data_IF_088888038405
#
_entry.id   IF_088888038405
#
_cell.length_a   1.000
_cell.length_b   1.000
_cell.length_c   1.000
_cell.angle_alpha   90.00
_cell.angle_beta   90.00
_cell.angle_gamma   90.00
#
_symmetry.space_group_name_H-M   'P 1'
#
loop_
_entity.id
_entity.type
_entity.pdbx_description
1 polymer ?
#
# COMPACT_ATOMS: atom_id res chain seq x y z
N UNK A 1 -14.14 24.74 -22.58
CA UNK A 1 -13.69 23.87 -21.42
C UNK A 1 -13.11 22.56 -21.68
N UNK A 2 -12.05 22.40 -20.87
CA UNK A 2 -11.25 21.01 -21.22
C UNK A 2 -11.82 20.42 -19.87
N UNK A 3 -12.58 18.96 -20.10
CA UNK A 3 -13.22 18.33 -19.35
C UNK A 3 -12.07 17.60 -18.32
N UNK A 4 -11.62 17.83 -17.14
CA UNK A 4 -10.91 16.40 -16.55
C UNK A 4 -11.12 15.55 -16.90
N UNK A 5 -10.88 14.61 -16.34
CA UNK A 5 -10.65 13.12 -16.92
C UNK A 5 -10.80 12.75 -15.52
N UNK A 6 -11.81 11.86 -15.05
CA UNK A 6 -11.74 11.89 -13.30
C UNK A 6 -10.33 10.85 -13.27
N UNK A 7 -9.67 10.54 -12.25
CA UNK A 7 -8.74 10.51 -11.53
C UNK A 7 -8.28 9.47 -10.55
N UNK A 8 -7.64 8.64 -10.04
CA UNK A 8 -7.25 7.97 -8.76
C UNK A 8 -6.19 8.12 -8.94
N UNK A 9 -5.55 8.37 -6.95
CA UNK A 9 -4.56 8.67 -7.04
C UNK A 9 -3.92 7.26 -5.98
N UNK A 10 -2.68 6.04 -6.56
CA UNK A 10 -2.42 5.19 -5.97
C UNK A 10 -1.01 5.35 -5.07
N UNK A 11 -0.79 4.57 -4.12
CA UNK A 11 0.40 4.84 -3.71
C UNK A 11 1.19 3.02 -3.51
N UNK A 12 2.28 2.48 -3.62
CA UNK A 12 2.78 1.56 -3.82
C UNK A 12 3.70 1.02 -2.95
N UNK A 13 3.28 0.01 -1.80
CA UNK A 13 4.38 -0.60 -1.23
C UNK A 13 4.99 -1.60 -2.25
N UNK A 14 6.14 -1.91 -1.94
CA UNK A 14 7.34 -3.01 -2.85
C UNK A 14 7.68 -3.85 -2.06
N UNK A 15 7.83 -4.49 -2.55
CA UNK A 15 7.87 -6.17 -1.86
C UNK A 15 8.82 -6.42 -0.88
N UNK A 16 9.17 -5.88 0.00
CA UNK A 16 10.11 -5.52 1.18
C UNK A 16 8.88 -5.06 2.14
N UNK A 17 7.61 -4.45 1.39
CA UNK A 17 7.15 -3.54 2.47
C UNK A 17 7.36 -2.23 3.30
N UNK A 18 8.26 -1.93 1.94
CA UNK A 18 8.78 -0.55 1.93
C UNK A 18 8.14 0.63 1.30
N UNK A 19 7.29 1.62 1.20
CA UNK A 19 6.71 2.75 0.48
C UNK A 19 7.37 3.26 -1.07
N UNK A 20 7.35 2.84 -1.89
CA UNK A 20 7.86 3.66 -3.11
C UNK A 20 7.87 4.86 -2.37
N UNK A 21 8.71 6.25 -3.05
CA UNK A 21 9.12 7.33 -2.80
C UNK A 21 9.70 8.05 -3.28
N UNK A 22 9.86 9.48 -3.02
CA UNK A 22 10.63 10.43 -4.12
C UNK A 22 11.80 10.92 -3.08
N UNK A 23 13.37 11.13 -3.78
CA UNK A 23 14.18 11.24 -2.96
C UNK A 23 14.52 12.88 -3.48
N UNK A 24 14.05 13.97 -2.84
CA UNK A 24 14.31 15.53 -2.92
C UNK A 24 15.58 15.80 -3.30
N UNK A 25 16.60 15.34 -2.84
CA UNK A 25 17.67 15.42 -2.98
C UNK A 25 18.82 15.05 -4.49
N UNK A 26 18.00 14.11 -4.77
CA UNK A 26 18.70 13.39 -6.27
C UNK A 26 17.70 13.36 -6.84
N UNK A 27 16.51 13.55 -6.74
CA UNK A 27 15.21 13.98 -7.63
C UNK A 27 14.94 12.36 -8.17
N UNK A 28 15.30 11.09 -7.79
CA UNK A 28 15.11 9.49 -8.20
C UNK A 28 14.05 9.04 -7.84
N UNK A 29 13.44 7.88 -7.66
CA UNK A 29 12.73 7.19 -7.54
C UNK A 29 13.71 6.59 -5.92
N UNK A 30 13.04 6.60 -4.93
CA UNK A 30 13.36 6.06 -3.08
C UNK A 30 12.19 5.30 -3.02
N UNK A 31 12.53 4.44 -1.74
CA UNK A 31 11.77 3.91 -1.09
C UNK A 31 11.76 4.25 0.74
N UNK A 32 10.86 3.77 1.47
CA UNK A 32 11.50 3.98 2.75
C UNK A 32 10.25 3.26 3.51
N UNK A 33 10.59 2.73 5.06
CA UNK A 33 10.30 1.84 5.32
C UNK A 33 8.81 2.55 5.98
N UNK A 34 7.31 1.31 5.87
CA UNK A 34 6.29 1.61 6.08
C UNK A 34 6.09 2.70 7.33
N UNK A 35 5.39 3.39 7.46
CA UNK A 35 5.09 4.76 8.33
C UNK A 35 4.23 4.65 8.82
N UNK A 36 3.08 4.24 9.88
CA UNK A 36 1.81 4.50 10.23
C UNK A 36 1.98 6.43 10.30
N UNK A 37 0.01 6.87 9.80
CA UNK A 37 -0.21 8.28 9.78
C UNK A 37 0.69 9.15 8.65
N UNK A 38 1.55 8.49 8.08
CA UNK A 38 2.69 8.86 7.16
C UNK A 38 2.75 8.79 5.78
N UNK A 39 1.86 9.62 4.61
CA UNK A 39 1.79 9.53 3.35
C UNK A 39 3.21 9.21 2.91
N UNK A 40 3.65 8.33 1.63
CA UNK A 40 4.72 8.68 0.41
C UNK A 40 4.62 9.87 0.03
N UNK A 41 5.69 10.69 -0.23
CA UNK A 41 6.06 11.67 -0.94
C UNK A 41 5.71 11.60 -2.70
N UNK A 42 5.57 10.08 -3.32
CA UNK A 42 5.20 9.88 -4.26
C UNK A 42 3.95 9.09 -4.77
N UNK A 43 3.16 9.64 -5.35
CA UNK A 43 2.07 8.90 -5.78
C UNK A 43 1.85 8.45 -7.31
N UNK A 44 1.15 7.89 -8.25
CA UNK A 44 1.18 7.66 -9.05
C UNK A 44 -0.68 8.37 -9.76
N UNK A 45 -0.72 8.66 -10.77
CA UNK A 45 -2.64 9.21 -11.23
C UNK A 45 -2.40 8.37 -12.44
N UNK A 46 -3.83 7.48 -12.31
CA UNK A 46 -4.07 6.61 -13.10
C UNK A 46 -5.41 7.10 -13.46
N UNK A 47 -5.93 6.86 -14.78
CA UNK A 47 -7.27 7.29 -15.01
C UNK A 47 -8.33 6.52 -14.85
N UNK A 48 -9.45 6.93 -14.34
CA UNK A 48 -10.90 6.43 -14.29
C UNK A 48 -11.98 6.02 -15.16
N UNK A 49 -12.03 4.90 -15.58
CA UNK A 49 -11.71 3.52 -14.89
C UNK A 49 -10.96 3.17 -14.89
N UNK A 50 -10.35 2.61 -13.53
CA UNK A 50 -8.61 1.95 -13.42
C UNK A 50 -8.43 0.76 -14.04
N UNK A 51 -8.28 0.51 -15.25
CA UNK A 51 -7.69 -0.56 -16.03
C UNK A 51 -6.33 -0.59 -16.18
N UNK A 52 -5.92 -2.11 -16.27
CA UNK A 52 -4.38 -2.80 -16.69
C UNK A 52 -4.50 -2.89 -18.02
N UNK A 53 -3.11 -3.28 -18.44
CA UNK A 53 -2.13 -2.24 -18.27
C UNK A 53 -2.48 -0.50 -18.65
N UNK A 54 -1.95 0.61 -18.18
CA UNK A 54 -2.30 2.15 -17.99
C UNK A 54 -1.02 2.03 -18.00
N UNK A 55 -0.40 4.05 -18.38
CA UNK A 55 0.28 4.73 -18.17
C UNK A 55 -0.02 5.70 -16.89
N UNK A 56 0.76 5.27 -15.80
CA UNK A 56 0.52 6.33 -14.38
C UNK A 56 1.34 7.35 -14.93
N UNK A 57 0.79 8.76 -14.36
CA UNK A 57 1.86 9.71 -14.49
C UNK A 57 2.03 9.75 -12.86
N UNK A 58 3.83 10.02 -12.83
CA UNK A 58 4.13 9.72 -10.80
C UNK A 58 4.33 11.27 -10.69
N UNK A 59 3.75 11.51 -9.82
CA UNK A 59 3.52 12.77 -9.07
C UNK A 59 4.17 12.96 -7.86
N UNK A 60 4.82 13.77 -7.98
CA UNK A 60 6.11 14.12 -6.41
C UNK A 60 5.49 14.96 -5.69
N UNK A 61 5.64 15.05 -4.35
CA UNK A 61 4.70 16.26 -3.04
C UNK A 61 5.48 17.01 -2.56
N UNK A 62 6.99 16.84 -3.07
CA UNK A 62 7.04 18.26 -2.40
C UNK A 62 8.68 18.83 -3.33
N UNK A 63 8.60 18.56 -4.59
CA UNK A 63 9.83 18.67 -5.14
C UNK A 63 9.13 19.08 -6.84
N UNK A 64 9.70 19.93 -7.94
CA UNK A 64 9.26 19.71 -8.98
C UNK A 64 10.70 20.30 -9.82
N UNK A 65 11.52 19.91 -10.64
CA UNK A 65 12.28 20.12 -11.78
C UNK A 65 12.27 18.84 -13.14
N UNK A 66 12.03 17.59 -12.33
CA UNK A 66 12.00 16.62 -13.74
C UNK A 66 11.00 15.70 -13.88
N UNK A 67 10.48 15.43 -14.63
CA UNK A 67 9.29 14.26 -14.59
C UNK A 67 10.14 12.72 -14.38
N UNK A 68 9.61 11.98 -13.99
CA UNK A 68 10.19 10.46 -13.86
C UNK A 68 9.98 10.12 -15.42
N UNK A 69 10.91 8.79 -15.76
CA UNK A 69 10.62 8.26 -17.18
C UNK A 69 8.84 7.56 -17.21
N UNK A 70 8.65 7.87 -18.28
CA UNK A 70 7.48 6.90 -18.94
C UNK A 70 7.59 5.73 -18.41
N UNK A 71 6.23 5.09 -17.51
CA UNK A 71 6.08 3.98 -17.19
C UNK A 71 4.72 2.89 -17.36
N UNK A 72 4.44 2.17 -17.90
CA UNK A 72 3.71 1.36 -17.99
C UNK A 72 3.32 0.32 -17.01
N UNK A 73 2.17 0.35 -16.42
CA UNK A 73 1.94 -0.50 -15.26
C UNK A 73 1.21 -1.57 -15.56
N UNK A 74 1.40 -2.47 -15.34
CA UNK A 74 1.11 -4.06 -16.14
C UNK A 74 0.42 -4.59 -15.00
N UNK A 75 -0.32 -5.91 -14.78
CA UNK A 75 -0.93 -6.70 -13.78
C UNK A 75 -0.17 -7.56 -13.51
N UNK A 76 0.39 -8.08 -12.40
CA UNK A 76 0.57 -9.57 -12.38
C UNK A 76 -0.61 -10.08 -11.68
N UNK A 77 -0.53 -11.08 -10.70
CA UNK A 77 -1.56 -11.78 -9.88
C UNK A 77 -1.85 -11.37 -8.94
N UNK A 78 -3.39 -11.25 -8.54
CA UNK A 78 -3.96 -11.19 -7.56
C UNK A 78 -3.77 -9.33 -6.79
N UNK A 79 -4.22 -8.69 -8.06
CA UNK A 79 -3.87 -7.46 -7.14
C UNK A 79 -2.41 -6.22 -7.61
N UNK A 80 -1.59 -7.30 -8.00
CA UNK A 80 0.35 -6.96 -7.52
C UNK A 80 0.51 -6.28 -9.38
N UNK A 81 0.90 -5.64 -8.68
CA UNK A 81 1.66 -4.88 -10.36
C UNK A 81 3.27 -4.76 -10.70
N UNK A 82 3.68 -4.76 -11.76
CA UNK A 82 5.14 -4.53 -11.72
C UNK A 82 5.04 -3.12 -12.83
N UNK A 83 6.28 -2.78 -13.23
CA UNK A 83 6.14 -1.39 -14.01
C UNK A 83 7.57 -1.83 -15.15
N UNK A 84 6.82 -1.56 -16.34
CA UNK A 84 7.52 -1.34 -17.42
C UNK A 84 8.13 0.09 -17.71
N UNK A 85 9.43 0.12 -18.61
CA UNK A 85 9.48 0.88 -18.73
C UNK A 85 9.90 0.67 -20.20
N UNK A 86 8.88 1.22 -21.46
CA UNK A 86 8.86 1.03 -22.51
C UNK A 86 9.69 1.23 -23.70
N UNK A 87 10.63 2.23 -23.24
CA UNK A 87 11.94 2.44 -24.08
C UNK A 87 13.16 1.59 -23.73
N UNK A 88 13.27 1.09 -22.75
CA UNK A 88 14.32 -0.34 -22.71
C UNK A 88 14.24 -1.68 -22.34
N UNK A 89 11.89 -1.89 -22.31
CA UNK A 89 12.11 -3.00 -22.09
C UNK A 89 12.37 -3.81 -20.90
N UNK A 90 12.72 -2.61 -19.75
CA UNK A 90 13.28 -3.26 -18.41
C UNK A 90 12.22 -2.96 -17.46
N UNK A 91 12.68 -3.33 -16.13
CA UNK A 91 11.38 -3.56 -15.10
C UNK A 91 11.80 -2.17 -13.90
N UNK A 92 11.29 -1.74 -13.48
CA UNK A 92 11.54 -0.74 -12.00
C UNK A 92 11.49 -1.98 -10.86
N UNK A 93 12.72 -1.92 -10.43
CA UNK A 93 12.88 -2.88 -8.91
C UNK A 93 13.15 -2.08 -8.17
N UNK A 94 12.72 -2.33 -6.92
CA UNK A 94 13.22 -1.81 -5.37
C UNK A 94 14.18 -2.98 -5.01
N UNK A 95 15.47 -2.45 -4.54
CA UNK A 95 16.78 -3.17 -4.20
C UNK A 95 16.64 -3.29 -3.06
N UNK A 96 16.91 -4.12 -1.82
CA UNK A 96 17.09 -3.58 -0.29
C UNK A 96 18.87 -3.93 -0.06
N UNK A 97 19.82 -4.11 -0.88
CA UNK A 97 20.88 -4.36 0.07
C UNK A 97 21.82 -2.81 -0.40
N UNK A 98 22.28 -2.03 0.76
CA UNK A 98 23.41 -1.51 0.53
C UNK A 98 23.30 -0.18 -0.15
N UNK A 99 22.41 0.49 -1.24
CA UNK A 99 22.15 1.75 -1.72
C UNK A 99 20.73 2.27 -1.46
N UNK A 100 20.04 1.17 -0.45
CA UNK A 100 18.44 1.83 -0.57
C UNK A 100 17.91 2.55 -1.36
N UNK A 101 18.12 1.51 -2.97
CA UNK A 101 17.75 1.96 -4.05
C UNK A 101 16.95 1.59 -4.66
N UNK A 102 15.89 2.50 -5.86
CA UNK A 102 14.65 2.24 -7.16
C UNK A 102 15.29 2.43 -8.03
N UNK A 103 15.77 1.73 -8.78
CA UNK A 103 16.21 1.31 -10.00
C UNK A 103 15.31 0.75 -11.49
N UNK A 104 15.73 1.14 -12.69
CA UNK A 104 15.38 0.01 -13.93
C UNK A 104 15.98 -0.58 -14.48
N UNK A 105 17.18 -1.51 -14.24
CA UNK A 105 17.39 -2.67 -14.50
C UNK A 105 17.37 -3.74 -14.67
N UNK A 106 16.32 -3.73 -13.77
CA UNK A 106 15.71 -5.55 -14.16
C UNK A 106 15.25 -6.03 -15.85
N UNK A 107 15.67 -7.11 -15.84
CA UNK A 107 15.71 -7.42 -17.21
C UNK A 107 14.28 -8.21 -17.37
N UNK A 108 13.32 -9.15 -16.19
CA UNK A 108 12.72 -9.99 -15.79
C UNK A 108 11.95 -9.47 -14.98
N UNK A 109 10.16 -9.44 -14.25
CA UNK A 109 9.80 -9.39 -13.06
C UNK A 109 10.02 -10.46 -12.27
N UNK A 110 10.47 -10.21 -11.17
CA UNK A 110 11.27 -11.08 -9.96
C UNK A 110 10.07 -10.19 -8.72
N UNK A 111 10.61 -11.05 -7.56
CA UNK A 111 9.93 -10.49 -6.15
C UNK A 111 10.14 -8.59 -6.11
N UNK A 112 11.49 -8.58 -6.35
CA UNK A 112 11.84 -7.23 -5.88
C UNK A 112 11.25 -6.06 -7.09
N UNK A 113 10.61 -6.32 -8.52
CA UNK A 113 10.04 -5.36 -9.37
C UNK A 113 8.39 -5.73 -8.95
N UNK A 114 7.48 -6.14 -8.14
CA UNK A 114 6.20 -6.23 -7.91
C UNK A 114 6.26 -5.04 -6.67
N UNK A 115 5.02 -4.58 -6.92
CA UNK A 115 4.50 -3.79 -5.69
C UNK A 115 3.12 -3.84 -5.81
N UNK A 116 2.54 -3.45 -4.58
CA UNK A 116 1.16 -3.28 -4.50
C UNK A 116 0.73 -1.97 -4.05
N UNK A 117 -0.39 -1.89 -5.18
CA UNK A 117 -0.75 -0.20 -5.74
C UNK A 117 -2.18 -0.14 -4.14
N UNK A 118 -2.14 0.75 -3.47
CA UNK A 118 -2.78 0.81 -2.38
C UNK A 118 -3.75 2.49 -2.86
N UNK A 119 -4.71 2.54 -2.34
CA UNK A 119 -5.28 3.40 -2.02
C UNK A 119 -5.01 4.51 -0.88
N UNK A 120 -6.12 5.83 -0.52
CA UNK A 120 -5.60 6.24 1.14
C UNK A 120 -6.06 5.71 1.71
N UNK A 121 -7.30 4.87 1.52
CA UNK A 121 -8.25 4.00 2.52
C UNK A 121 -7.44 3.10 2.63
N UNK A 122 -6.85 2.18 2.05
CA UNK A 122 -5.60 1.12 2.46
C UNK A 122 -4.92 1.78 3.09
N UNK A 123 -4.01 3.00 2.57
CA UNK A 123 -3.16 3.12 3.92
C UNK A 123 -3.59 3.67 5.19
N UNK A 124 -4.64 4.46 4.94
CA UNK A 124 -5.26 4.73 6.37
C UNK A 124 -5.07 3.22 7.19
N UNK A 125 -6.10 2.13 6.81
CA UNK A 125 -6.50 0.71 7.43
C UNK A 125 -5.23 0.21 7.90
N UNK A 126 -4.39 0.14 6.87
CA UNK A 126 -3.18 -0.63 7.28
C UNK A 126 -2.23 0.27 8.61
N UNK A 127 -2.22 1.77 8.54
CA UNK A 127 -1.79 2.66 9.37
C UNK A 127 -2.64 2.10 10.81
N UNK A 128 -4.31 1.98 10.68
CA UNK A 128 -4.35 1.62 11.86
C UNK A 128 -3.79 0.54 12.15
N UNK A 129 -4.19 -0.58 11.67
CA UNK A 129 -3.77 -2.01 11.78
C UNK A 129 -2.23 -2.16 12.95
N UNK A 130 -1.79 -1.16 12.19
CA UNK A 130 0.14 -1.26 12.60
C UNK A 130 0.73 -0.26 13.30
N UNK A 131 -0.72 0.59 14.01
CA UNK A 131 -0.54 1.36 15.31
C UNK A 131 -0.57 0.86 16.16
N UNK A 132 0.45 0.92 17.26
CA UNK A 132 0.80 0.53 18.68
C UNK A 132 -0.43 1.56 19.24
N UNK A 133 -1.07 0.95 20.37
CA UNK A 133 -2.17 1.26 21.66
C UNK A 133 -3.35 1.05 20.92
N UNK A 134 -3.50 0.02 20.07
CA UNK A 134 -4.67 -0.53 19.40
C UNK A 134 -6.19 0.51 19.23
N UNK A 135 -5.34 1.12 18.28
CA UNK A 135 -6.07 2.09 17.31
C UNK A 135 -7.28 1.43 16.57
N UNK A 136 -6.75 0.08 16.02
CA UNK A 136 -7.87 -0.87 15.98
C UNK A 136 -7.61 -1.98 16.55
N UNK A 137 -8.46 -2.83 17.06
CA UNK A 137 -8.70 -4.14 17.42
C UNK A 137 -10.02 -5.28 16.71
N UNK A 138 -9.03 -6.46 16.02
CA UNK A 138 -9.79 -6.67 15.52
C UNK A 138 -10.21 -7.92 16.28
N UNK A 139 -11.44 -8.83 16.50
CA UNK A 139 -12.28 -9.49 17.23
C UNK A 139 -13.20 -10.38 16.37
N UNK A 140 -12.35 -11.84 16.28
CA UNK A 140 -13.42 -12.55 16.15
C UNK A 140 -14.28 -13.17 16.20
N UNK A 141 -15.22 -14.00 15.95
CA UNK A 141 -16.40 -14.47 16.39
C UNK A 141 -16.77 -15.47 17.98
N UNK A 142 -15.39 -15.76 17.66
CA UNK A 142 -15.23 -16.52 19.60
C UNK A 142 -14.90 -15.57 20.98
N UNK A 143 -15.06 -13.97 20.02
CA UNK A 143 -14.64 -13.32 20.88
C UNK A 143 -12.98 -12.96 21.30
N UNK A 144 -12.18 -13.32 20.47
CA UNK A 144 -10.78 -13.23 20.55
C UNK A 144 -10.01 -12.55 19.69
N UNK A 145 -9.65 -11.46 20.68
CA UNK A 145 -8.80 -10.06 19.91
C UNK A 145 -7.37 -11.15 19.32
N UNK A 146 -7.25 -10.72 17.22
CA UNK A 146 -6.13 -10.75 17.17
C UNK A 146 -4.92 -9.69 17.82
N UNK A 147 -3.53 -10.28 17.61
CA UNK A 147 -2.43 -9.33 18.47
C UNK A 147 -2.36 -8.53 17.34
N UNK A 148 -1.14 -7.18 17.67
CA UNK A 148 -1.13 -6.31 16.50
C UNK A 148 0.80 -6.98 15.96
N UNK A 149 0.25 -7.27 14.77
CA UNK A 149 0.73 -7.50 13.43
C UNK A 149 2.21 -6.99 12.97
N UNK A 150 2.79 -7.63 12.68
CA UNK A 150 4.43 -6.93 11.99
C UNK A 150 4.02 -7.06 10.58
N UNK A 151 4.86 -6.04 10.07
CA UNK A 151 4.56 -6.08 7.88
C UNK A 151 6.05 -6.74 8.26
N UNK A 152 5.72 -7.92 6.97
CA UNK A 152 7.19 -8.52 6.77
C UNK A 152 7.01 -8.58 4.97
N UNK A 153 7.70 -9.58 4.48
CA UNK A 153 8.06 -9.17 2.84
C UNK A 153 6.81 -9.74 2.20
N UNK A 154 6.80 -9.49 1.03
CA UNK A 154 5.83 -10.17 0.00
C UNK A 154 4.51 -9.88 0.67
N UNK A 155 4.49 -8.72 1.09
CA UNK A 155 3.21 -7.96 1.53
C UNK A 155 2.58 -8.67 2.62
N UNK A 156 2.84 -9.16 3.82
CA UNK A 156 1.78 -10.10 4.29
C UNK A 156 2.19 -9.60 5.95
N UNK A 157 0.96 -9.45 6.85
CA UNK A 157 0.89 -8.89 7.96
C UNK A 157 0.90 -10.53 9.05
N UNK A 158 1.77 -10.76 9.67
CA UNK A 158 1.90 -12.17 10.62
C UNK A 158 1.20 -11.04 12.11
N UNK A 159 0.49 -12.01 12.16
CA UNK A 159 0.01 -12.27 13.86
C UNK A 159 0.18 -13.31 13.93
N UNK A 160 1.13 -13.37 14.99
CA UNK A 160 2.05 -14.64 15.59
C UNK A 160 2.54 -15.45 14.73
N UNK A 161 1.51 -16.32 14.62
CA UNK A 161 1.52 -17.91 13.41
C UNK A 161 1.29 -17.47 12.33
N UNK A 162 0.15 -16.91 12.42
CA UNK A 162 -0.89 -16.38 10.94
C UNK A 162 -0.28 -15.30 9.89
N UNK A 163 -0.11 -15.93 8.45
CA UNK A 163 0.50 -14.67 8.19
C UNK A 163 -1.13 -14.26 6.92
N UNK A 164 -1.27 -13.17 7.01
CA UNK A 164 -2.10 -12.50 6.28
C UNK A 164 -2.06 -11.33 5.61
N UNK A 165 -1.98 -12.19 3.64
CA UNK A 165 -1.56 -11.65 3.03
C UNK A 165 -2.42 -10.09 2.08
N UNK A 166 -1.80 -8.92 2.35
CA UNK A 166 -2.84 -7.73 1.99
C UNK A 166 -2.82 -7.05 0.81
N UNK A 167 -2.67 -8.04 -0.34
CA UNK A 167 -3.19 -7.91 -1.93
C UNK A 167 -4.26 -8.67 -1.81
N UNK A 168 -4.85 -9.95 -0.71
CA UNK A 168 -6.13 -10.84 -0.98
C UNK A 168 -7.10 -9.63 0.14
N UNK A 169 -7.00 -8.80 0.83
CA UNK A 169 -7.94 -7.86 1.97
C UNK A 169 -7.69 -6.51 1.48
N UNK A 170 -7.78 -6.30 0.18
CA UNK A 170 -7.85 -4.90 -0.29
C UNK A 170 -8.97 -4.17 0.20
N UNK A 171 -10.34 -5.17 0.33
CA UNK A 171 -11.64 -4.69 0.82
C UNK A 171 -11.55 -4.47 2.05
N UNK A 172 -10.82 -5.33 3.09
CA UNK A 172 -10.89 -5.07 4.20
C UNK A 172 -10.06 -3.95 4.81
N UNK A 173 -8.91 -3.92 4.25
CA UNK A 173 -7.94 -2.59 4.20
C UNK A 173 -9.06 -1.28 4.16
N UNK A 174 -9.52 -1.08 2.56
CA UNK A 174 -10.58 0.01 2.84
C UNK A 174 -11.27 0.45 3.49
N UNK A 175 -11.77 -1.21 4.17
CA UNK A 175 -13.18 -0.80 5.20
C UNK A 175 -13.07 0.09 6.47
N UNK A 176 -11.75 -0.78 6.94
CA UNK A 176 -10.65 -0.30 8.21
C UNK A 176 -10.24 1.05 7.95
N UNK A 177 -9.81 1.40 6.93
CA UNK A 177 -9.23 3.02 6.61
C UNK A 177 -10.35 3.99 6.91
N UNK A 178 -11.79 3.45 6.64
CA UNK A 178 -13.33 4.37 6.61
C UNK A 178 -13.66 4.35 7.87
N UNK A 179 -12.79 3.15 8.72
CA UNK A 179 -13.93 3.52 10.04
C UNK A 179 -13.94 4.98 10.59
N UNK A 180 -14.99 5.44 11.37
CA UNK A 180 -14.76 6.66 12.06
C UNK A 180 -14.44 6.39 13.35
N UNK A 181 -13.63 7.04 14.48
CA UNK A 181 -13.20 6.84 15.91
C UNK A 181 -14.42 6.59 16.51
N UNK A 182 -14.26 5.38 17.52
CA UNK A 182 -15.51 4.98 18.44
C UNK A 182 -16.33 3.78 17.50
N UNK A 183 -16.33 3.86 16.27
CA UNK A 183 -16.70 2.99 15.27
C UNK A 183 -16.81 1.65 15.27
N UNK A 184 -16.84 0.67 14.92
CA UNK A 184 -17.42 -0.73 15.05
C UNK A 184 -17.58 -0.93 13.02
N UNK A 185 -17.12 -1.81 12.44
CA UNK A 185 -18.22 -2.94 11.45
C UNK A 185 -17.49 -4.13 11.52
N UNK A 186 -18.18 -4.63 10.88
CA UNK A 186 -17.57 -6.28 10.12
C UNK A 186 -16.84 -6.07 9.22
N UNK A 187 -15.48 -6.60 9.66
CA UNK A 187 -14.69 -6.95 8.27
C UNK A 187 -14.26 -8.52 7.61
N UNK A 188 -14.32 -8.74 6.54
CA UNK A 188 -13.80 -10.00 6.01
C UNK A 188 -11.90 -10.40 5.47
N UNK A 189 -11.44 -11.27 6.79
CA UNK A 189 -10.10 -11.53 6.16
C UNK A 189 -9.81 -12.69 5.72
N UNK A 190 -9.22 -12.51 4.22
CA UNK A 190 -8.57 -14.01 3.52
C UNK A 190 -7.49 -14.03 3.87
N UNK A 191 -7.20 -15.50 4.73
CA UNK A 191 -5.61 -15.96 4.94
C UNK A 191 -5.65 -16.47 3.70
N UNK A 192 -5.74 -16.83 3.08
CA UNK A 192 -4.78 -17.92 2.07
C UNK A 192 -5.83 -17.95 0.77
N UNK A 193 -5.36 -17.68 -0.18
CA UNK A 193 -5.81 -18.33 -1.81
C UNK A 193 -6.48 -19.15 -1.65
N UNK A 194 -7.86 -19.11 -2.28
CA UNK A 194 -9.18 -20.36 -2.68
C UNK A 194 -9.52 -20.41 -1.91
N UNK A 195 -9.59 -19.24 -0.68
CA UNK A 195 -10.10 -20.01 0.95
C UNK A 195 -11.17 -19.06 1.42
N UNK A 196 -12.45 -19.40 1.66
CA UNK A 196 -13.15 -18.57 2.17
C UNK A 196 -12.57 -17.62 3.17
N UNK A 197 -13.47 -16.07 3.02
CA UNK A 197 -12.78 -15.15 4.21
C UNK A 197 -13.18 -15.67 5.46
N UNK A 198 -12.73 -14.82 6.44
CA UNK A 198 -13.37 -15.52 7.89
C UNK A 198 -13.63 -13.96 8.38
N UNK A 199 -15.14 -13.79 9.35
CA UNK A 199 -15.72 -12.61 9.91
C UNK A 199 -14.68 -12.67 11.03
N UNK A 200 -14.60 -11.20 11.09
CA UNK A 200 -14.24 -10.30 12.06
C UNK A 200 -15.01 -8.98 12.13
N UNK A 201 -14.37 -8.70 13.89
CA UNK A 201 -15.60 -7.08 13.53
C UNK A 201 -14.12 -6.16 14.06
N UNK A 202 -13.89 -5.28 13.33
CA UNK A 202 -12.92 -4.07 13.36
C UNK A 202 -13.45 -2.91 14.30
N UNK A 203 -13.08 -2.63 15.78
CA UNK A 203 -12.96 -1.61 16.80
C UNK A 203 -12.26 -0.68 16.93
N UNK A 204 -12.57 0.41 16.05
CA UNK A 204 -12.23 1.44 16.54
C UNK A 204 -11.91 2.14 17.33
N UNK A 205 -10.74 2.28 18.28
CA UNK A 205 -10.72 3.47 19.19
C UNK A 205 -11.51 5.22 19.28
N UNK A 206 -12.21 5.41 20.67
CA UNK A 206 -12.47 6.93 20.15
C UNK A 206 -11.68 7.43 20.26
N UNK A 207 -11.45 8.69 19.89
CA UNK A 207 -10.04 9.98 20.18
C UNK A 207 -10.44 10.55 21.63
N UNK A 208 -9.26 9.95 22.73
CA UNK A 208 -8.84 10.70 23.61
C UNK A 208 -8.74 11.96 23.37
N UNK A 209 -9.36 13.48 23.97
CA UNK A 209 -8.95 14.36 23.71
C UNK A 209 -8.18 14.25 24.35
N UNK A 210 -7.08 15.13 24.10
CA UNK A 210 -5.74 15.55 25.40
C UNK A 210 -6.51 16.21 26.07
N UNK A 211 -6.27 15.90 27.20
CA UNK A 211 -6.61 16.72 28.48
C UNK A 211 -5.38 17.43 28.59
N UNK A 212 -6.16 18.52 28.09
CA UNK A 212 -6.06 20.25 28.51
C UNK A 212 -4.89 20.46 29.75
N UNK A 213 -4.07 20.77 29.77
CA UNK A 213 -3.00 21.01 31.08
C UNK A 213 -3.34 22.93 31.04
#
# INVERSE_FOLDING_TARGET
>A
MTETIPTLRLWFMDWHGWMLDHNPLTDTFSHNPFQPGRLPGLNAVVPVPFQLPCHPVMEKRISMPRPFPELEMQELSHNQVIFLVPKTGTYLRSVPSGQNRVDYAAPAPQAWETFFPMTIEMLRGLSLILTAHHAIRLENEAQDLLPLPTLHEGFILRFEDKDLPLFLNTAALKQIGQLMPGNSAPVSLTWQIDTPPVSFVAHREAATEPATV
#
